data_IF_184328616449
#
_entry.id   IF_184328616449
#
_cell.length_a   1.000
_cell.length_b   1.000
_cell.length_c   1.000
_cell.angle_alpha   90.00
_cell.angle_beta   90.00
_cell.angle_gamma   90.00
#
_symmetry.space_group_name_H-M   'P 1'
#
loop_
_entity.id
_entity.type
_entity.pdbx_description
1 polymer ?
#
# COMPACT_ATOMS: atom_id res chain seq x y z
N UNK A 1 46.12 9.59 8.32
CA UNK A 1 44.65 9.28 7.69
C UNK A 1 43.81 9.26 6.74
N UNK A 2 43.50 8.02 6.14
CA UNK A 2 43.10 8.14 4.73
C UNK A 2 41.66 8.57 4.19
N UNK A 3 41.79 9.58 3.26
CA UNK A 3 40.17 10.19 3.15
C UNK A 3 39.31 8.76 2.50
N UNK A 4 37.62 9.25 2.69
CA UNK A 4 37.05 8.57 2.85
C UNK A 4 36.81 8.12 1.22
N UNK A 5 37.05 7.03 0.96
CA UNK A 5 36.42 6.93 -0.87
C UNK A 5 35.01 6.94 -1.30
N UNK A 6 34.90 8.22 -1.52
CA UNK A 6 33.36 8.56 -2.29
C UNK A 6 33.01 7.63 -3.39
N UNK A 7 32.39 7.06 -2.74
CA UNK A 7 31.92 5.43 -3.43
C UNK A 7 30.73 6.49 -4.72
N UNK A 8 31.15 6.68 -5.89
CA UNK A 8 30.96 7.32 -6.46
C UNK A 8 29.53 6.85 -7.47
N UNK A 9 27.83 7.29 -6.88
CA UNK A 9 27.01 6.80 -7.78
C UNK A 9 26.31 6.54 -9.56
N UNK A 10 26.73 5.50 -9.47
CA UNK A 10 26.72 4.89 -10.77
C UNK A 10 24.89 4.69 -11.29
N UNK A 11 24.73 5.43 -12.00
CA UNK A 11 23.28 5.19 -12.42
C UNK A 11 23.18 4.27 -13.45
N UNK A 12 24.24 3.61 -14.03
CA UNK A 12 24.09 2.91 -15.04
C UNK A 12 24.13 1.18 -14.48
N UNK A 13 24.50 1.40 -12.94
CA UNK A 13 24.24 0.08 -12.06
C UNK A 13 22.76 -0.18 -11.62
N UNK A 14 22.19 0.66 -11.96
CA UNK A 14 20.42 0.40 -11.73
C UNK A 14 20.02 -1.16 -12.41
N UNK A 15 19.77 -1.81 -11.84
CA UNK A 15 18.77 -2.76 -12.01
C UNK A 15 17.75 -2.67 -11.61
N UNK A 16 16.97 -1.68 -12.62
CA UNK A 16 15.84 -1.51 -13.39
C UNK A 16 14.79 -2.49 -13.31
N UNK A 17 14.42 -2.80 -13.04
CA UNK A 17 13.26 -4.49 -12.76
C UNK A 17 12.33 -4.11 -14.13
N UNK A 18 12.75 -4.76 -15.56
CA UNK A 18 11.72 -5.32 -16.28
C UNK A 18 10.28 -5.33 -16.63
N UNK A 19 10.00 -5.27 -15.36
CA UNK A 19 8.39 -5.26 -15.11
C UNK A 19 7.32 -4.28 -14.71
N UNK A 20 6.38 -4.20 -15.04
CA UNK A 20 5.50 -3.21 -15.53
C UNK A 20 4.88 -2.64 -14.18
N UNK A 21 4.83 -3.49 -13.01
CA UNK A 21 4.49 -3.08 -11.57
C UNK A 21 5.41 -3.13 -10.83
N UNK A 22 5.10 -3.07 -9.61
CA UNK A 22 4.94 -2.81 -7.83
C UNK A 22 4.38 -3.82 -7.85
N UNK A 23 5.13 -5.27 -7.08
CA UNK A 23 4.32 -6.09 -6.57
C UNK A 23 4.13 -6.06 -4.77
N UNK A 24 2.74 -5.90 -4.15
CA UNK A 24 2.74 -6.05 -2.51
C UNK A 24 3.92 -6.95 -1.90
N UNK A 25 3.97 -8.33 -2.47
CA UNK A 25 4.44 -9.17 -1.83
C UNK A 25 5.93 -9.18 -1.89
N UNK A 26 6.30 -8.13 -2.84
CA UNK A 26 7.90 -8.15 -3.50
C UNK A 26 8.35 -7.16 -2.22
N UNK A 27 7.08 -6.10 -2.23
CA UNK A 27 7.45 -4.49 -1.75
C UNK A 27 7.70 -5.07 -0.03
N UNK A 28 6.80 -5.83 0.66
CA UNK A 28 6.84 -6.32 1.86
C UNK A 28 7.34 -7.24 2.56
N UNK A 29 7.73 -7.82 1.50
CA UNK A 29 8.60 -9.68 1.48
C UNK A 29 7.33 -10.15 2.48
N UNK A 30 6.22 -10.31 2.17
CA UNK A 30 5.16 -11.05 2.67
C UNK A 30 4.26 -11.27 1.99
N UNK A 31 3.26 -12.63 2.46
CA UNK A 31 2.07 -12.90 1.80
C UNK A 31 0.98 -12.81 2.46
N UNK A 32 -0.30 -12.61 2.37
CA UNK A 32 -1.47 -12.26 3.14
C UNK A 32 -2.36 -13.71 3.04
N UNK A 33 -3.12 -14.22 3.51
CA UNK A 33 -3.90 -15.08 3.59
C UNK A 33 -5.13 -14.92 3.04
N UNK A 34 -5.39 -14.02 3.08
CA UNK A 34 -6.91 -13.91 2.10
C UNK A 34 -6.40 -13.35 0.51
N UNK A 35 -5.25 -13.40 -0.10
CA UNK A 35 -4.93 -13.65 -1.21
C UNK A 35 -4.98 -15.46 -1.91
N UNK A 36 -4.96 -16.07 -1.15
CA UNK A 36 -5.49 -17.47 -1.13
C UNK A 36 -6.75 -18.08 -0.55
N UNK A 37 -7.49 -17.32 0.01
CA UNK A 37 -8.48 -18.04 0.93
C UNK A 37 -9.69 -17.07 0.41
N UNK A 38 -10.35 -17.38 -0.61
CA UNK A 38 -11.69 -16.47 -0.79
C UNK A 38 -12.54 -16.18 0.19
N UNK A 39 -12.59 -17.04 1.02
CA UNK A 39 -13.77 -17.40 2.36
C UNK A 39 -13.13 -15.89 3.59
N UNK A 40 -12.07 -15.60 3.19
CA UNK A 40 -11.59 -14.36 4.18
C UNK A 40 -12.16 -13.33 3.99
N UNK A 41 -12.67 -13.03 2.66
CA UNK A 41 -12.93 -11.82 2.03
C UNK A 41 -14.41 -11.83 1.94
N UNK A 42 -15.07 -12.73 2.18
CA UNK A 42 -16.12 -13.11 1.72
C UNK A 42 -17.68 -12.14 2.50
N UNK A 43 -17.36 -12.06 3.72
CA UNK A 43 -18.01 -11.44 4.62
C UNK A 43 -17.04 -9.84 4.65
N UNK A 44 -17.00 -9.57 4.24
CA UNK A 44 -16.31 -8.44 3.98
C UNK A 44 -17.46 -6.98 3.49
N UNK A 45 -18.37 -6.35 4.28
CA UNK A 45 -19.08 -5.40 3.60
C UNK A 45 -18.42 -4.13 3.07
N UNK A 46 -18.69 -4.11 1.69
CA UNK A 46 -18.54 -3.05 0.65
C UNK A 46 -19.15 -1.53 1.37
N UNK A 47 -20.48 -1.71 1.40
CA UNK A 47 -21.06 -0.53 1.69
C UNK A 47 -20.55 -0.13 3.42
N UNK A 48 -20.60 -1.05 4.25
CA UNK A 48 -20.03 -0.20 5.36
C UNK A 48 -18.41 0.16 5.23
N UNK A 49 -17.52 0.09 4.40
CA UNK A 49 -16.40 -0.22 3.92
C UNK A 49 -16.33 1.85 3.33
N UNK A 50 -17.55 2.11 2.97
CA UNK A 50 -17.70 3.41 2.69
C UNK A 50 -18.40 4.58 3.01
N UNK A 51 -18.36 4.61 4.01
CA UNK A 51 -19.37 5.87 5.12
C UNK A 51 -19.15 7.48 4.37
N UNK A 52 -20.33 7.62 3.67
CA UNK A 52 -20.78 9.12 2.90
C UNK A 52 -21.54 9.05 2.07
N UNK A 53 -22.16 10.06 1.00
CA UNK A 53 -23.26 9.66 0.59
C UNK A 53 -22.99 9.91 -0.80
N UNK A 54 -21.84 10.27 -1.42
CA UNK A 54 -21.35 10.37 -2.96
C UNK A 54 -19.84 10.60 -3.08
N UNK A 55 -19.01 9.49 -2.81
CA UNK A 55 -17.86 9.30 -3.76
C UNK A 55 -17.69 7.92 -3.72
N UNK A 56 -17.83 7.61 -5.30
CA UNK A 56 -17.43 5.95 -5.21
C UNK A 56 -16.16 5.73 -5.46
N UNK A 57 -14.93 6.11 -4.58
CA UNK A 57 -13.66 5.40 -4.81
C UNK A 57 -13.87 4.29 -4.57
N UNK A 58 -14.99 3.21 -4.17
CA UNK A 58 -14.97 1.74 -4.80
C UNK A 58 -15.11 1.44 -6.44
N UNK A 59 -15.65 2.53 -7.25
CA UNK A 59 -16.19 2.37 -8.33
C UNK A 59 -14.61 2.11 -9.33
N UNK A 60 -13.69 3.05 -8.57
CA UNK A 60 -12.30 3.52 -9.32
C UNK A 60 -11.46 2.08 -9.53
N UNK A 61 -12.07 0.79 -8.08
CA UNK A 61 -11.13 -0.33 -7.68
C UNK A 61 -11.84 -1.52 -8.94
N UNK A 62 -11.05 -1.87 -9.93
CA UNK A 62 -11.46 -2.90 -10.57
C UNK A 62 -10.22 -3.96 -10.63
N UNK A 63 -10.84 -5.60 -11.23
CA UNK A 63 -9.86 -6.51 -11.07
C UNK A 63 -9.11 -6.10 -12.16
N UNK A 64 -7.64 -6.29 -11.85
CA UNK A 64 -6.69 -6.05 -12.99
C UNK A 64 -5.85 -7.60 -13.23
N UNK A 65 -4.90 -7.40 -14.12
CA UNK A 65 -4.09 -8.25 -13.75
C UNK A 65 -2.21 -7.93 -13.91
N UNK A 66 -1.33 -8.62 -13.30
CA UNK A 66 0.15 -8.56 -12.94
C UNK A 66 0.81 -9.63 -13.24
N UNK A 67 1.61 -9.73 -14.25
CA UNK A 67 2.28 -10.95 -14.77
C UNK A 67 1.38 -11.95 -14.79
N UNK A 68 0.40 -11.74 -15.79
CA UNK A 68 -1.15 -12.77 -15.96
C UNK A 68 -1.72 -13.19 -14.49
N UNK A 69 -1.65 -13.00 -13.40
CA UNK A 69 -2.06 -13.04 -12.31
C UNK A 69 -3.28 -12.04 -12.15
N UNK A 70 -4.48 -12.90 -11.46
CA UNK A 70 -5.20 -11.68 -11.34
C UNK A 70 -4.34 -10.80 -10.15
N UNK A 71 -5.17 -9.49 -10.00
CA UNK A 71 -4.70 -8.30 -9.07
C UNK A 71 -5.50 -7.34 -8.85
N UNK A 72 -5.41 -6.55 -7.85
CA UNK A 72 -6.05 -5.27 -7.65
C UNK A 72 -4.66 -4.58 -7.24
N UNK A 73 -5.06 -3.00 -7.82
CA UNK A 73 -4.45 -1.79 -7.48
C UNK A 73 -4.39 -1.17 -6.32
N UNK A 74 -3.70 -1.37 -4.63
CA UNK A 74 -3.51 -0.37 -4.38
C UNK A 74 -2.47 1.04 -4.14
N UNK A 75 -3.76 2.22 -4.56
CA UNK A 75 -3.26 3.30 -4.23
C UNK A 75 -2.67 4.10 -3.31
N UNK A 76 -2.51 3.27 -2.19
CA UNK A 76 -1.53 3.72 -0.95
C UNK A 76 -0.11 3.33 -1.34
N UNK A 77 0.15 2.43 -2.02
CA UNK A 77 1.31 1.97 -2.23
C UNK A 77 2.04 2.24 -3.50
N UNK A 78 0.98 2.34 -4.53
CA UNK A 78 1.04 2.18 -6.24
C UNK A 78 2.19 0.81 -6.33
N UNK A 79 1.28 -0.05 -5.77
CA UNK A 79 1.39 -1.81 -5.86
C UNK A 79 0.21 -2.70 -5.75
N UNK A 80 0.69 -3.59 -6.99
CA UNK A 80 -0.26 -4.52 -7.19
C UNK A 80 -0.54 -5.58 -5.72
N UNK A 81 -1.77 -5.60 -5.49
CA UNK A 81 -2.19 -6.77 -4.66
C UNK A 81 -2.50 -8.32 -5.32
N UNK A 82 -1.68 -9.13 -5.56
CA UNK A 82 -2.09 -10.53 -6.34
C UNK A 82 -3.11 -11.36 -5.50
N UNK A 83 -3.95 -11.70 -6.73
CA UNK A 83 -5.70 -13.04 -6.09
C UNK A 83 -5.55 -14.19 -6.73
N UNK A 84 -5.10 -14.95 -5.58
CA UNK A 84 -4.65 -16.64 -6.10
C UNK A 84 -5.68 -17.46 -5.95
N UNK A 85 -6.65 -17.02 -5.97
CA UNK A 85 -7.75 -17.95 -5.66
C UNK A 85 -8.65 -17.63 -7.16
N UNK A 86 -9.69 -18.82 -7.15
CA UNK A 86 -10.24 -18.40 -8.11
C UNK A 86 -11.86 -17.82 -8.16
N UNK A 87 -11.88 -16.43 -9.06
CA UNK A 87 -13.01 -15.58 -8.85
C UNK A 87 -14.46 -15.97 -9.10
N UNK A 88 -15.51 -16.12 -8.91
CA UNK A 88 -16.50 -16.36 -9.15
C UNK A 88 -16.68 -15.35 -10.67
N UNK A 89 -17.37 -16.18 -12.00
CA UNK A 89 -17.73 -15.10 -12.84
C UNK A 89 -18.82 -14.02 -12.59
N UNK A 90 -18.33 -12.76 -13.14
CA UNK A 90 -19.30 -11.95 -12.95
C UNK A 90 -19.12 -11.40 -11.47
N UNK A 91 -18.45 -11.81 -10.81
CA UNK A 91 -18.06 -10.84 -9.57
C UNK A 91 -16.54 -10.80 -9.39
N UNK A 92 -15.51 -10.06 -10.12
CA UNK A 92 -14.69 -9.60 -10.70
C UNK A 92 -14.29 -8.75 -9.79
N UNK A 93 -14.64 -7.47 -9.98
CA UNK A 93 -14.45 -6.19 -9.36
C UNK A 93 -15.06 -6.31 -7.90
N UNK A 94 -16.04 -7.18 -7.54
CA UNK A 94 -16.48 -7.06 -6.15
C UNK A 94 -15.54 -7.83 -5.30
N UNK A 95 -14.86 -8.74 -6.17
CA UNK A 95 -13.59 -9.25 -5.06
C UNK A 95 -12.27 -8.81 -5.42
N UNK A 96 -11.95 -8.00 -6.53
CA UNK A 96 -11.10 -6.73 -6.36
C UNK A 96 -11.36 -5.92 -5.24
N UNK A 97 -12.47 -5.51 -5.33
CA UNK A 97 -12.96 -4.74 -3.69
C UNK A 97 -12.62 -5.23 -2.93
N UNK A 98 -12.92 -6.42 -2.29
CA UNK A 98 -12.93 -6.89 -1.12
C UNK A 98 -11.86 -7.03 -0.84
N UNK A 99 -10.64 -7.94 -1.50
CA UNK A 99 -9.07 -8.35 -0.92
C UNK A 99 -8.82 -7.10 -0.98
N UNK A 100 -8.83 -5.71 -1.52
CA UNK A 100 -8.26 -4.31 -1.24
C UNK A 100 -8.62 -3.85 0.37
N UNK A 101 -10.22 -3.83 0.50
CA UNK A 101 -10.54 -3.80 1.55
C UNK A 101 -10.25 -4.58 2.79
N UNK A 102 -10.14 -5.71 2.54
CA UNK A 102 -9.14 -6.20 3.67
C UNK A 102 -7.95 -6.21 3.62
N UNK A 103 -6.94 -5.52 3.23
CA UNK A 103 -6.05 -5.35 3.10
C UNK A 103 -5.43 -4.08 3.45
N UNK A 104 -6.63 -3.17 3.74
CA UNK A 104 -6.59 -1.82 4.23
C UNK A 104 -6.88 -1.70 5.47
N UNK A 105 -8.48 -2.48 5.59
CA UNK A 105 -8.76 -2.87 7.44
C UNK A 105 -7.72 -3.42 7.99
N UNK A 106 -6.94 -4.22 7.34
CA UNK A 106 -5.94 -5.02 8.51
C UNK A 106 -4.35 -4.21 8.40
N UNK A 107 -4.56 -2.98 8.15
CA UNK A 107 -3.13 -2.08 7.84
C UNK A 107 -2.20 -2.86 7.07
N UNK A 108 -2.41 -4.21 5.96
CA UNK A 108 -1.48 -4.38 5.30
C UNK A 108 -0.61 -4.02 4.08
N UNK A 109 -1.25 -2.62 3.84
CA UNK A 109 -0.84 -1.44 3.21
C UNK A 109 0.39 -0.57 3.55
N UNK A 110 1.69 -1.02 2.66
CA UNK A 110 2.70 -0.99 3.31
C UNK A 110 2.92 0.67 3.19
N UNK A 111 1.85 1.70 2.53
CA UNK A 111 1.64 3.02 2.50
C UNK A 111 1.04 3.21 4.12
N UNK A 112 0.24 2.59 4.82
CA UNK A 112 0.11 2.54 6.41
C UNK A 112 0.89 2.54 6.92
N UNK A 113 2.13 1.73 6.47
CA UNK A 113 3.51 1.32 7.61
C UNK A 113 3.89 2.57 7.92
N UNK A 114 4.21 3.17 6.53
CA UNK A 114 4.88 4.25 5.99
C UNK A 114 4.15 5.43 7.26
N UNK A 115 3.16 5.41 7.80
CA UNK A 115 3.02 6.32 8.67
C UNK A 115 3.41 6.71 9.52
N UNK A 116 3.30 5.52 10.69
CA UNK A 116 4.08 5.23 11.65
C UNK A 116 5.40 6.48 11.62
N UNK A 117 6.03 6.25 10.55
CA UNK A 117 7.33 6.61 10.65
C UNK A 117 7.50 8.49 10.30
N UNK A 118 6.27 8.72 9.34
CA UNK A 118 6.24 9.88 8.34
C UNK A 118 5.42 10.77 8.05
N UNK A 119 4.32 10.54 9.10
CA UNK A 119 3.18 11.13 9.06
C UNK A 119 3.87 12.60 9.93
N UNK A 120 3.63 13.85 9.13
CA UNK A 120 4.00 15.15 9.91
C UNK A 120 2.49 15.57 10.40
N UNK A 121 1.52 15.20 10.31
CA UNK A 121 0.14 15.78 11.08
C UNK A 121 -0.38 14.38 11.44
N UNK A 122 -1.45 14.61 12.72
CA UNK A 122 -2.31 13.97 13.25
C UNK A 122 -3.25 13.47 12.61
N UNK A 123 -3.44 12.55 12.51
CA UNK A 123 -4.57 11.52 11.47
C UNK A 123 -4.83 10.49 11.90
N UNK A 124 -5.87 9.34 11.62
CA UNK A 124 -6.19 8.36 11.37
C UNK A 124 -5.33 7.28 10.83
N UNK A 125 -4.62 6.13 11.51
CA UNK A 125 -4.06 5.71 10.80
C UNK A 125 -4.51 4.60 9.36
N UNK A 126 -5.17 3.75 9.76
CA UNK A 126 -6.13 3.40 8.58
C UNK A 126 -7.76 3.66 8.12
N UNK A 127 -7.30 5.60 8.13
CA UNK A 127 -8.08 6.26 7.24
C UNK A 127 -9.64 5.70 7.86
N UNK A 128 -10.42 6.21 7.13
CA UNK A 128 -12.08 6.29 6.97
C UNK A 128 -12.76 4.23 6.73
N UNK A 129 -11.27 3.74 6.85
CA UNK A 129 -11.68 1.92 6.40
C UNK A 129 -12.12 1.31 7.99
N UNK A 130 -12.07 1.94 8.76
CA UNK A 130 -12.20 1.35 10.54
C UNK A 130 -12.42 2.96 11.09
N UNK A 131 -13.26 2.41 12.09
CA UNK A 131 -13.75 3.63 13.22
C UNK A 131 -12.95 3.36 14.24
N UNK A 132 -12.57 4.10 15.14
CA UNK A 132 -11.26 4.12 16.19
C UNK A 132 -9.95 3.82 15.92
N UNK A 133 -9.39 3.92 14.75
CA UNK A 133 -8.16 3.55 14.15
C UNK A 133 -7.31 4.60 14.72
N UNK A 134 -5.89 4.35 15.47
CA UNK A 134 -5.29 5.15 15.99
C UNK A 134 -4.44 6.16 15.39
N UNK A 135 -4.12 7.41 15.92
CA UNK A 135 -4.13 8.31 15.64
C UNK A 135 -2.65 8.39 15.29
N UNK A 136 -1.90 8.48 14.01
CA UNK A 136 -0.09 9.13 13.76
C UNK A 136 -0.19 10.09 13.28
N UNK A 137 1.63 10.48 13.48
CA UNK A 137 1.56 11.81 13.31
C UNK A 137 1.60 12.71 14.01
N UNK A 138 1.60 12.70 15.61
CA UNK A 138 1.22 13.60 16.99
C UNK A 138 2.47 13.72 17.06
N UNK A 139 3.25 12.97 16.99
CA UNK A 139 5.52 13.11 17.50
C UNK A 139 6.20 13.12 16.22
N UNK A 140 5.39 13.93 14.92
CA UNK A 140 6.70 13.41 14.24
C UNK A 140 8.46 14.40 14.48
N UNK A 141 9.56 13.53 13.92
CA UNK A 141 10.67 14.13 14.14
C UNK A 141 11.10 13.95 12.66
N UNK A 142 11.60 15.44 12.71
CA UNK A 142 12.23 15.49 11.06
C UNK A 142 13.64 14.75 10.93
N UNK A 143 13.52 14.14 9.75
CA UNK A 143 14.60 13.37 9.49
C UNK A 143 16.09 14.22 9.11
N UNK A 144 17.28 13.87 10.50
CA UNK A 144 18.13 14.73 9.93
C UNK A 144 19.58 14.00 9.18
N UNK A 145 20.13 15.15 8.12
CA UNK A 145 21.36 14.10 7.22
C UNK A 145 22.62 14.99 8.14
N UNK A 146 23.42 13.94 8.28
CA UNK A 146 24.26 14.31 9.18
C UNK A 146 25.58 15.07 8.15
N UNK A 147 25.72 15.93 8.51
CA UNK A 147 26.47 17.39 7.24
C UNK A 147 25.81 18.34 6.34
N UNK A 148 24.09 17.95 6.54
CA UNK A 148 23.69 18.84 6.03
C UNK A 148 22.91 19.90 6.94
N UNK A 149 23.36 20.90 7.03
CA UNK A 149 22.59 22.03 7.49
C UNK A 149 21.32 22.70 6.98
N UNK A 150 20.32 23.45 7.50
CA UNK A 150 19.15 24.37 7.39
C UNK A 150 19.89 25.15 6.30
N UNK A 151 19.62 25.74 5.15
CA UNK A 151 19.94 26.84 5.01
C UNK A 151 19.88 28.35 5.92
N UNK A 152 19.86 28.61 5.99
CA UNK A 152 19.31 30.38 6.52
C UNK A 152 19.00 30.83 5.75
N UNK A 153 17.55 31.30 6.00
CA UNK A 153 16.68 32.25 4.98
C UNK A 153 17.18 33.24 4.16
#
# INVERSE_FOLDING_TARGET
>A
MSDPVMVQFDPSARHLTTRSGIDTEELTGRTFPYQFNRALVDDVDLMAATPGEDLNWLEDIHLMQEDGMNAVFDRYTNAFLKIYFEIPAGRDDEYARKVLIKHLQEGNSYGIWLKHRHAKFAQPELGSWLSGSATVGEDYTASQIDGWDKPLH
#
